data_IF_197325893151
#
_entry.id   IF_197325893151
#
_cell.length_a   1.000
_cell.length_b   1.000
_cell.length_c   1.000
_cell.angle_alpha   90.00
_cell.angle_beta   90.00
_cell.angle_gamma   90.00
#
_symmetry.space_group_name_H-M   'P 1'
#
loop_
_entity.id
_entity.type
_entity.pdbx_description
1 polymer ?
#
# COMPACT_ATOMS: atom_id res chain seq x y z
N UNK A 1 -27.99 54.57 39.86
CA UNK A 1 -28.22 53.37 39.09
C UNK A 1 -28.59 53.31 37.81
N UNK A 2 -27.44 53.74 37.06
CA UNK A 2 -28.00 54.44 35.35
C UNK A 2 -27.10 54.04 34.05
N UNK A 3 -25.64 53.83 34.81
CA UNK A 3 -24.96 53.90 33.54
C UNK A 3 -24.35 52.15 33.01
N UNK A 4 -24.77 51.18 33.63
CA UNK A 4 -24.48 49.77 32.90
C UNK A 4 -25.24 49.64 31.95
N UNK A 5 -26.70 49.59 32.62
CA UNK A 5 -27.51 49.74 31.31
C UNK A 5 -27.57 50.06 30.15
N UNK A 6 -26.90 50.89 29.78
CA UNK A 6 -26.42 51.81 28.76
C UNK A 6 -25.48 50.88 27.97
N UNK A 7 -24.13 50.67 28.64
CA UNK A 7 -23.31 50.04 27.90
C UNK A 7 -23.55 48.98 27.35
N UNK A 8 -24.65 47.79 28.64
CA UNK A 8 -24.89 46.71 27.98
C UNK A 8 -25.25 46.46 26.66
N UNK A 9 -27.03 47.30 26.57
CA UNK A 9 -26.92 47.73 24.84
C UNK A 9 -26.72 47.81 24.06
N UNK A 10 -25.68 48.98 24.35
CA UNK A 10 -24.58 49.53 23.62
C UNK A 10 -23.78 48.18 22.68
N UNK A 11 -23.38 47.25 23.38
CA UNK A 11 -22.91 45.97 23.42
C UNK A 11 -23.32 45.09 21.91
N UNK A 12 -24.90 44.93 22.98
CA UNK A 12 -25.73 44.18 22.45
C UNK A 12 -25.97 44.68 20.94
N UNK A 13 -26.01 46.02 20.84
CA UNK A 13 -26.45 46.46 19.72
C UNK A 13 -25.45 45.97 18.54
N UNK A 14 -24.14 46.42 18.79
CA UNK A 14 -23.20 46.65 18.27
C UNK A 14 -22.58 44.68 17.84
N UNK A 15 -22.74 43.90 18.49
CA UNK A 15 -22.91 42.52 18.11
C UNK A 15 -23.93 41.97 16.96
N UNK A 16 -25.23 42.56 17.37
CA UNK A 16 -26.64 42.01 16.84
C UNK A 16 -25.93 43.17 15.06
N UNK A 17 -25.08 44.62 14.67
CA UNK A 17 -24.85 44.97 14.16
C UNK A 17 -24.33 44.56 13.26
N UNK A 18 -23.04 43.48 13.31
CA UNK A 18 -21.83 42.63 13.36
C UNK A 18 -22.36 41.46 12.94
N UNK A 19 -23.22 40.75 13.51
CA UNK A 19 -24.10 39.58 12.89
C UNK A 19 -24.84 39.91 11.44
N UNK A 20 -25.84 40.80 11.90
CA UNK A 20 -26.55 41.21 10.46
C UNK A 20 -25.30 41.47 9.77
N UNK A 21 -24.44 42.68 9.61
CA UNK A 21 -23.45 42.47 8.74
C UNK A 21 -22.95 41.57 8.31
N UNK A 22 -22.44 40.51 8.90
CA UNK A 22 -21.24 38.86 8.84
C UNK A 22 -22.77 37.96 8.28
N UNK A 23 -24.13 38.34 8.35
CA UNK A 23 -24.99 37.42 7.74
C UNK A 23 -24.86 37.87 5.95
N UNK A 24 -24.65 38.67 5.44
CA UNK A 24 -24.32 39.64 4.14
C UNK A 24 -23.43 38.96 3.46
N UNK A 25 -22.06 38.43 4.40
CA UNK A 25 -21.24 37.59 3.72
C UNK A 25 -21.75 36.15 3.60
N UNK A 26 -22.16 36.53 2.26
CA UNK A 26 -22.31 35.34 2.07
C UNK A 26 -20.89 34.17 1.02
N UNK A 27 -20.67 33.72 2.18
CA UNK A 27 -19.38 32.66 2.02
C UNK A 27 -20.28 31.54 2.07
N UNK A 28 -20.40 31.40 -0.17
CA UNK A 28 -20.56 29.99 -0.50
C UNK A 28 -19.72 29.55 -0.33
N UNK A 29 -20.18 28.68 0.59
CA UNK A 29 -19.22 27.00 0.89
C UNK A 29 -18.49 26.75 -0.94
N UNK A 30 -17.20 26.97 -1.14
CA UNK A 30 -16.99 26.65 -2.54
C UNK A 30 -17.67 25.50 -3.13
N UNK A 31 -18.47 25.59 -3.83
CA UNK A 31 -19.31 24.76 -4.39
C UNK A 31 -18.21 23.59 -4.95
N UNK A 32 -18.00 22.53 -4.49
CA UNK A 32 -17.11 21.82 -5.23
C UNK A 32 -17.22 21.76 -5.98
N UNK A 33 -16.43 21.74 -7.18
CA UNK A 33 -16.52 21.99 -8.47
C UNK A 33 -15.97 20.54 -8.86
N UNK A 34 -16.52 19.56 -9.27
CA UNK A 34 -16.97 18.62 -9.84
C UNK A 34 -16.04 18.57 -11.22
N UNK A 35 -14.50 18.14 -10.89
CA UNK A 35 -13.68 18.21 -12.28
C UNK A 35 -14.74 17.07 -13.23
N UNK A 36 -14.45 16.94 -14.33
CA UNK A 36 -15.10 16.19 -15.37
C UNK A 36 -14.17 14.78 -15.40
N UNK A 37 -14.71 13.93 -15.02
CA UNK A 37 -14.46 12.33 -15.31
C UNK A 37 -13.71 12.76 -16.99
N UNK A 38 -12.22 12.39 -16.89
CA UNK A 38 -11.30 11.66 -18.38
C UNK A 38 -12.39 11.14 -19.01
N UNK A 39 -11.58 11.43 -20.34
CA UNK A 39 -12.36 10.17 -21.39
C UNK A 39 -11.97 9.06 -21.84
N UNK A 40 -10.73 8.88 -20.36
CA UNK A 40 -9.86 7.74 -20.51
C UNK A 40 -9.79 6.71 -19.51
N UNK A 41 -11.41 7.06 -18.55
CA UNK A 41 -11.67 6.18 -18.19
C UNK A 41 -12.61 5.09 -18.10
N UNK A 42 -12.51 4.05 -17.77
CA UNK A 42 -11.11 3.51 -17.13
C UNK A 42 -10.29 3.39 -18.15
N UNK A 43 -9.08 3.13 -17.39
CA UNK A 43 -7.97 3.58 -17.72
C UNK A 43 -7.34 2.66 -18.59
N UNK A 44 -6.57 2.39 -20.01
CA UNK A 44 -6.35 1.54 -20.78
C UNK A 44 -5.71 0.16 -19.56
N UNK A 45 -6.05 -0.96 -19.96
CA UNK A 45 -5.52 -2.35 -19.53
C UNK A 45 -4.24 -2.15 -19.22
N UNK A 46 -3.28 -2.98 -18.31
CA UNK A 46 -2.39 -2.99 -17.93
C UNK A 46 -1.52 -3.87 -18.87
N UNK A 47 -0.50 -3.98 -18.70
CA UNK A 47 0.29 -5.00 -20.24
C UNK A 47 -0.01 -6.10 -19.89
N UNK A 48 -0.61 -7.01 -20.70
CA UNK A 48 -0.02 -8.39 -21.07
C UNK A 48 1.17 -9.07 -19.95
N UNK A 49 1.35 -9.71 -19.52
CA UNK A 49 2.38 -11.19 -18.55
C UNK A 49 2.62 -11.42 -19.84
N UNK A 50 4.13 -11.98 -20.31
CA UNK A 50 4.35 -12.80 -21.30
C UNK A 50 4.06 -14.35 -20.34
N UNK A 51 3.97 -15.14 -21.32
CA UNK A 51 3.90 -16.86 -20.48
C UNK A 51 5.46 -16.87 -20.29
N UNK A 52 5.58 -17.47 -19.10
CA UNK A 52 7.01 -18.39 -18.52
C UNK A 52 6.62 -19.40 -18.41
N UNK A 53 7.79 -20.28 -17.97
CA UNK A 53 7.71 -21.46 -17.34
C UNK A 53 7.28 -21.49 -15.85
N UNK A 54 6.67 -21.03 -15.03
CA UNK A 54 6.45 -20.89 -13.53
C UNK A 54 7.38 -21.79 -12.81
N UNK A 55 6.99 -23.37 -13.31
CA UNK A 55 7.69 -24.64 -12.25
C UNK A 55 9.29 -24.62 -12.80
N UNK A 56 9.88 -23.76 -13.36
CA UNK A 56 11.71 -23.73 -13.68
C UNK A 56 12.18 -23.60 -12.69
N UNK A 57 13.47 -24.14 -12.31
CA UNK A 57 14.31 -23.63 -11.20
C UNK A 57 14.45 -22.62 -11.20
N UNK A 58 14.58 -21.60 -10.00
CA UNK A 58 15.32 -20.56 -9.87
C UNK A 58 14.44 -19.88 -9.69
N UNK A 59 14.59 -18.88 -9.75
CA UNK A 59 13.65 -17.63 -9.56
C UNK A 59 13.04 -17.25 -10.90
N UNK A 60 12.26 -17.67 -10.84
CA UNK A 60 11.38 -17.67 -11.86
C UNK A 60 11.06 -16.47 -12.87
N UNK A 61 10.50 -15.22 -11.81
CA UNK A 61 10.14 -14.02 -12.13
C UNK A 61 12.00 -13.14 -13.37
N UNK A 62 12.88 -13.72 -13.24
CA UNK A 62 13.49 -13.40 -13.74
C UNK A 62 13.63 -12.77 -15.25
N UNK A 63 12.84 -14.53 -15.96
CA UNK A 63 12.71 -14.65 -17.05
C UNK A 63 11.60 -13.40 -18.04
N UNK A 64 11.24 -12.62 -17.09
CA UNK A 64 10.13 -11.27 -17.06
C UNK A 64 11.02 -10.44 -17.55
N UNK A 65 12.35 -10.08 -17.20
CA UNK A 65 12.94 -8.86 -17.15
C UNK A 65 12.98 -7.86 -18.48
N UNK A 66 13.03 -8.58 -19.70
CA UNK A 66 12.72 -8.06 -20.92
C UNK A 66 11.69 -7.46 -21.05
N UNK A 67 10.29 -7.54 -20.14
CA UNK A 67 9.48 -7.25 -20.49
C UNK A 67 8.85 -5.94 -19.18
N UNK A 68 9.75 -6.18 -17.93
CA UNK A 68 9.32 -5.73 -17.04
C UNK A 68 10.44 -3.80 -17.34
N UNK A 69 11.57 -4.65 -17.86
CA UNK A 69 12.33 -3.05 -18.10
C UNK A 69 12.16 -1.74 -18.54
N UNK A 70 11.43 -1.87 -19.57
CA UNK A 70 10.48 -1.03 -20.16
C UNK A 70 8.94 -0.11 -19.41
N UNK A 71 8.77 -0.70 -18.49
CA UNK A 71 7.61 -0.74 -17.71
C UNK A 71 7.90 -0.25 -16.55
N UNK A 72 9.56 -0.52 -16.05
CA UNK A 72 9.91 0.14 -14.84
C UNK A 72 10.17 1.62 -15.47
N UNK A 73 10.92 2.02 -16.57
CA UNK A 73 11.69 2.83 -17.09
C UNK A 73 9.94 4.06 -17.24
N UNK A 74 9.14 3.46 -17.76
CA UNK A 74 7.86 4.57 -18.16
C UNK A 74 7.16 4.44 -16.63
N UNK A 75 6.85 3.89 -15.89
CA UNK A 75 6.28 3.73 -14.62
C UNK A 75 6.85 4.36 -13.48
N UNK A 76 8.57 4.14 -13.26
CA UNK A 76 8.66 4.74 -12.17
C UNK A 76 9.03 3.64 -10.99
N UNK A 77 8.37 2.67 -11.29
CA UNK A 77 8.39 0.82 -10.71
C UNK A 77 9.18 0.43 -10.41
N UNK A 78 10.17 -0.41 -9.58
CA UNK A 78 11.38 -1.09 -9.58
C UNK A 78 11.18 -2.09 -10.16
N UNK A 79 11.87 -2.36 -11.80
CA UNK A 79 11.88 -3.41 -12.51
C UNK A 79 11.85 -4.75 -11.61
N UNK A 80 12.32 -4.89 -10.47
CA UNK A 80 12.97 -6.33 -9.78
C UNK A 80 10.93 -6.10 -8.94
N UNK A 81 10.51 -5.14 -8.73
CA UNK A 81 8.61 -5.45 -8.31
C UNK A 81 7.68 -5.60 -9.47
N UNK A 82 8.02 -4.89 -10.42
CA UNK A 82 7.56 -5.49 -11.75
C UNK A 82 7.18 -6.46 -12.28
N UNK A 83 8.37 -7.57 -12.43
CA UNK A 83 8.65 -8.94 -12.88
C UNK A 83 8.42 -9.85 -11.52
N UNK A 84 8.30 -9.42 -10.04
CA UNK A 84 7.81 -9.91 -8.89
C UNK A 84 6.03 -10.01 -9.03
N UNK A 85 5.35 -8.98 -9.79
CA UNK A 85 3.67 -8.82 -9.50
C UNK A 85 3.26 -10.18 -11.42
N UNK A 86 4.02 -9.63 -12.14
CA UNK A 86 3.74 -10.25 -13.35
C UNK A 86 4.12 -12.05 -12.60
N UNK A 87 5.02 -12.45 -13.00
CA UNK A 87 5.05 -13.88 -11.77
C UNK A 87 4.41 -14.13 -10.98
N UNK A 88 3.46 -13.19 -9.92
CA UNK A 88 3.04 -13.83 -9.29
C UNK A 88 1.53 -14.04 -9.47
N UNK A 89 0.78 -12.88 -10.87
CA UNK A 89 0.21 -12.74 -11.70
C UNK A 89 0.21 -14.59 -12.57
N UNK A 90 1.02 -14.79 -13.10
CA UNK A 90 1.31 -15.95 -13.50
C UNK A 90 1.42 -17.39 -12.93
N UNK A 91 1.58 -17.36 -11.67
CA UNK A 91 1.52 -18.59 -10.73
C UNK A 91 0.02 -18.70 -9.78
N UNK A 92 -0.50 -17.57 -9.76
CA UNK A 92 -1.81 -17.75 -9.67
C UNK A 92 -2.54 -18.08 -10.61
N UNK A 93 -2.48 -16.98 -11.79
CA UNK A 93 -2.92 -18.15 -12.43
C UNK A 93 -3.23 -19.66 -12.70
N UNK A 94 -2.23 -20.40 -12.61
CA UNK A 94 -1.96 -21.92 -12.49
C UNK A 94 -2.62 -22.10 -11.15
N UNK A 95 -1.90 -21.81 -10.38
CA UNK A 95 -2.57 -22.42 -8.99
C UNK A 95 -4.18 -21.74 -8.70
N UNK A 96 -4.49 -21.43 -9.08
CA UNK A 96 -5.56 -20.38 -8.79
C UNK A 96 -6.77 -20.16 -10.48
N UNK A 97 -6.97 -20.89 -11.15
CA UNK A 97 -7.25 -20.36 -12.47
C UNK A 97 -8.97 -19.88 -12.58
N UNK A 98 -9.78 -19.64 -11.36
CA UNK A 98 -10.68 -18.76 -10.93
C UNK A 98 -10.64 -17.22 -10.21
N UNK A 99 -9.57 -16.98 -10.06
CA UNK A 99 -8.86 -15.95 -9.37
C UNK A 99 -8.93 -14.34 -9.68
N UNK A 100 -8.24 -14.80 -11.29
CA UNK A 100 -8.31 -13.87 -12.16
C UNK A 100 -7.38 -12.86 -11.94
N UNK A 101 -6.46 -13.01 -10.29
CA UNK A 101 -6.06 -11.59 -10.03
C UNK A 101 -5.38 -11.14 -11.33
N UNK A 102 -4.47 -9.77 -11.61
CA UNK A 102 -3.53 -9.30 -12.53
C UNK A 102 -2.45 -8.12 -11.43
N UNK A 103 -1.42 -8.17 -12.26
CA UNK A 103 -0.39 -7.64 -11.73
C UNK A 103 0.09 -6.21 -11.34
N UNK A 104 -1.20 -5.68 -11.73
CA UNK A 104 -1.10 -3.98 -11.98
C UNK A 104 -2.00 -3.64 -10.50
N UNK A 105 -2.82 -4.93 -9.90
CA UNK A 105 -3.62 -5.07 -8.70
C UNK A 105 -2.76 -5.01 -7.73
N UNK A 106 -1.84 -6.15 -7.94
CA UNK A 106 -0.41 -5.91 -6.98
C UNK A 106 0.40 -4.87 -6.83
N UNK A 107 0.48 -4.27 -7.69
CA UNK A 107 1.34 -3.02 -8.34
C UNK A 107 0.35 -2.21 -7.17
N UNK A 108 -0.70 -2.39 -7.44
CA UNK A 108 -1.49 -1.29 -6.45
C UNK A 108 -1.27 -1.29 -4.83
N UNK A 109 -1.33 -2.54 -4.34
CA UNK A 109 -0.82 -2.70 -3.11
C UNK A 109 0.71 -2.43 -2.72
N UNK A 110 1.13 -2.79 -3.71
CA UNK A 110 2.20 -2.72 -3.20
C UNK A 110 3.10 -1.20 -3.20
N UNK A 111 2.31 -0.06 -3.86
CA UNK A 111 2.51 1.48 -4.06
C UNK A 111 1.93 1.95 -2.64
N UNK A 112 0.76 1.66 -2.23
CA UNK A 112 0.62 1.72 -0.90
C UNK A 112 0.98 1.43 0.04
N UNK A 113 1.32 0.32 0.57
CA UNK A 113 1.75 -0.64 1.47
C UNK A 113 3.94 -0.10 1.65
N UNK A 114 4.34 0.52 0.62
CA UNK A 114 6.17 0.35 0.69
C UNK A 114 6.47 1.12 -0.42
N UNK A 115 5.83 1.65 -1.36
CA UNK A 115 6.03 2.04 -2.64
C UNK A 115 6.45 1.25 -3.59
N UNK A 116 6.60 0.60 -3.71
CA UNK A 116 7.00 -0.79 -3.98
C UNK A 116 8.69 -1.31 -3.73
N UNK A 117 8.66 -1.52 -2.21
CA UNK A 117 9.72 -1.94 -1.70
C UNK A 117 10.48 -0.83 -1.53
N UNK A 118 10.56 0.69 -1.65
CA UNK A 118 11.43 1.95 -1.55
C UNK A 118 11.25 2.85 -0.33
N UNK A 119 9.98 2.31 0.12
CA UNK A 119 9.51 2.80 1.44
C UNK A 119 9.17 2.34 2.97
N UNK A 120 10.13 2.31 3.63
CA UNK A 120 10.83 1.98 4.71
C UNK A 120 9.81 2.59 6.19
N UNK A 121 8.74 3.66 6.34
CA UNK A 121 8.41 4.62 7.04
C UNK A 121 9.59 5.58 7.63
N UNK A 122 10.48 6.16 7.21
CA UNK A 122 11.51 6.51 7.08
C UNK A 122 11.53 7.35 5.38
N UNK A 123 11.57 8.49 5.59
CA UNK A 123 12.11 9.56 4.65
C UNK A 123 13.68 9.52 4.23
N UNK A 124 14.23 9.53 5.56
CA UNK A 124 15.95 9.46 5.28
C UNK A 124 16.44 7.75 4.81
N UNK A 125 15.67 7.10 5.62
CA UNK A 125 16.48 5.68 5.27
C UNK A 125 15.37 4.79 4.32
N UNK A 126 15.47 5.14 3.24
CA UNK A 126 14.92 4.33 2.22
C UNK A 126 15.38 3.42 2.24
N UNK A 127 14.45 2.24 1.39
CA UNK A 127 14.79 0.50 1.22
C UNK A 127 14.68 1.00 -0.31
N UNK A 128 15.69 -0.03 -0.89
CA UNK A 128 15.46 -0.74 -1.95
C UNK A 128 15.01 -2.18 -2.40
N UNK A 129 14.73 -2.55 -3.57
CA UNK A 129 14.96 -3.51 -4.02
C UNK A 129 16.43 -4.25 -4.59
N UNK A 130 16.58 -5.20 -3.47
CA UNK A 130 18.52 -5.46 -4.43
C UNK A 130 18.16 -6.12 -5.57
N UNK A 131 19.22 -6.95 -6.66
CA UNK A 131 18.84 -7.95 -7.13
C UNK A 131 18.31 -9.21 -7.35
N UNK A 132 18.86 -9.98 -6.05
CA UNK A 132 18.11 -11.02 -5.97
C UNK A 132 16.52 -11.07 -4.96
N UNK A 133 15.89 -9.65 -5.18
CA UNK A 133 14.53 -9.31 -4.46
C UNK A 133 14.60 -9.39 -3.34
N UNK A 134 15.34 -8.74 -2.27
CA UNK A 134 14.85 -8.40 -0.71
C UNK A 134 15.28 -6.67 -0.76
N UNK A 135 14.36 -6.59 0.18
CA UNK A 135 14.42 -5.34 0.73
C UNK A 135 15.10 -4.91 1.74
N UNK A 136 16.11 -3.93 1.46
CA UNK A 136 16.90 -3.14 2.06
C UNK A 136 17.56 -1.93 2.31
N UNK A 137 17.38 -1.26 3.56
CA UNK A 137 16.83 -2.50 5.18
C UNK A 137 15.90 -2.66 4.83
N UNK A 138 15.29 -3.84 5.73
CA UNK A 138 14.04 -4.61 5.95
C UNK A 138 12.97 -3.75 6.43
N UNK A 139 12.09 -3.69 5.74
CA UNK A 139 11.11 -2.97 5.76
C UNK A 139 10.06 -3.59 7.14
N UNK A 140 9.82 -2.88 7.63
CA UNK A 140 9.49 -3.21 9.18
C UNK A 140 8.30 -1.97 9.84
N UNK A 141 7.41 -1.51 9.76
CA UNK A 141 6.16 -0.95 10.21
C UNK A 141 5.96 -1.25 11.82
N UNK A 142 5.58 0.04 12.24
CA UNK A 142 5.34 0.29 13.31
C UNK A 142 4.33 -1.11 14.09
N UNK A 143 4.53 -0.48 15.77
CA UNK A 143 3.79 -1.96 16.51
C UNK A 143 2.02 -1.36 16.17
N UNK A 144 1.94 -2.53 16.24
CA UNK A 144 0.17 -2.63 16.51
C UNK A 144 -0.23 -2.77 17.64
N UNK A 145 0.27 -1.43 18.55
CA UNK A 145 -0.18 -1.51 19.66
C UNK A 145 -1.74 -1.17 20.78
N UNK A 146 -2.09 -0.65 19.25
CA UNK A 146 -3.72 0.32 19.65
C UNK A 146 -3.75 1.64 20.42
N UNK A 147 -2.43 2.05 20.39
CA UNK A 147 -2.59 3.80 20.22
C UNK A 147 -3.31 4.05 18.70
N UNK A 148 -3.98 5.45 18.87
CA UNK A 148 -4.85 5.88 18.26
C UNK A 148 -4.69 5.74 16.59
N UNK A 149 -5.57 5.63 15.94
CA UNK A 149 -5.13 5.12 14.40
C UNK A 149 -5.05 3.24 14.17
N UNK A 150 -4.23 2.83 14.97
CA UNK A 150 -3.67 1.55 14.85
C UNK A 150 -4.39 0.22 15.56
N UNK A 151 -4.81 -0.99 15.27
CA UNK A 151 -5.30 -2.11 15.67
C UNK A 151 -4.29 -2.43 16.66
N UNK A 152 -4.89 -3.26 17.82
CA UNK A 152 -4.04 -4.05 19.12
C UNK A 152 -3.58 -5.42 18.50
N UNK A 153 -2.63 -5.90 18.49
CA UNK A 153 -2.32 -7.55 17.96
C UNK A 153 -1.09 -7.90 18.63
N UNK A 154 -0.99 -8.65 19.12
CA UNK A 154 -0.44 -9.24 20.05
C UNK A 154 0.84 -9.87 19.33
N UNK A 155 2.21 -10.27 19.58
CA UNK A 155 2.74 -11.25 18.99
C UNK A 155 2.51 -12.64 18.60
N UNK A 156 2.50 -12.71 17.44
CA UNK A 156 1.99 -13.88 16.99
C UNK A 156 3.48 -15.37 16.49
N UNK A 157 4.54 -14.55 16.52
CA UNK A 157 5.82 -15.47 16.15
C UNK A 157 7.22 -15.04 16.49
N UNK A 158 6.77 -14.99 18.40
CA UNK A 158 8.03 -14.48 18.71
C UNK A 158 8.92 -13.34 18.88
N UNK A 159 8.46 -12.77 17.60
CA UNK A 159 9.28 -11.49 17.12
C UNK A 159 10.17 -12.01 15.55
N UNK A 160 9.64 -13.49 15.29
CA UNK A 160 10.52 -13.45 14.28
C UNK A 160 10.96 -13.46 13.01
N UNK A 161 9.73 -12.93 12.10
CA UNK A 161 9.39 -11.85 11.22
C UNK A 161 10.41 -10.33 11.95
N UNK A 162 9.52 -10.03 12.75
CA UNK A 162 9.50 -8.38 13.11
C UNK A 162 10.71 -7.99 14.00
N UNK A 163 11.22 -8.74 14.74
CA UNK A 163 12.07 -8.25 15.87
C UNK A 163 11.38 -7.84 16.94
N UNK A 164 9.63 -7.56 17.42
CA UNK A 164 9.05 -7.12 18.18
C UNK A 164 8.70 -8.62 18.90
N UNK A 165 8.47 -8.56 20.06
CA UNK A 165 8.05 -9.58 21.08
C UNK A 165 6.84 -9.54 21.64
N UNK A 166 6.40 -8.29 21.93
CA UNK A 166 5.13 -7.62 22.34
C UNK A 166 4.47 -7.54 21.30
N UNK A 167 4.44 -6.82 20.38
CA UNK A 167 3.62 -6.31 19.03
C UNK A 167 3.60 -7.04 17.65
N UNK A 168 2.86 -7.51 17.17
CA UNK A 168 3.15 -7.82 15.92
C UNK A 168 3.36 -5.88 14.88
N UNK A 169 4.15 -6.19 14.00
CA UNK A 169 4.37 -5.48 12.55
C UNK A 169 4.26 -5.84 11.32
N UNK A 170 3.73 -4.79 10.88
CA UNK A 170 3.25 -5.11 9.19
C UNK A 170 5.32 -4.88 8.89
N UNK A 171 5.21 -6.36 7.70
CA UNK A 171 6.58 -6.82 7.53
C UNK A 171 6.63 -6.36 5.82
N UNK A 172 8.03 -6.31 5.46
CA UNK A 172 8.40 -6.80 4.00
C UNK A 172 7.45 -5.39 2.72
N UNK A 173 7.81 -5.73 1.34
CA UNK A 173 7.07 -4.71 0.46
C UNK A 173 5.51 -5.01 0.75
N UNK A 174 5.05 -6.03 0.85
CA UNK A 174 3.81 -5.99 0.97
C UNK A 174 2.84 -6.21 2.34
N UNK A 175 3.77 -5.58 3.44
CA UNK A 175 3.00 -5.27 4.70
C UNK A 175 2.53 -6.41 5.53
N UNK A 176 2.43 -7.69 5.16
CA UNK A 176 2.28 -8.53 6.04
C UNK A 176 2.06 -8.57 7.29
N UNK A 177 1.29 -9.27 8.10
CA UNK A 177 1.09 -9.22 9.38
C UNK A 177 1.87 -10.80 9.84
N UNK A 178 2.72 -10.99 10.58
CA UNK A 178 3.06 -11.99 10.77
C UNK A 178 2.06 -13.65 10.70
N UNK A 179 1.00 -13.23 11.52
CA UNK A 179 0.10 -14.24 11.53
C UNK A 179 -0.92 -14.32 9.88
N UNK A 180 -0.77 -13.10 9.26
CA UNK A 180 -1.27 -13.21 8.01
C UNK A 180 -0.34 -14.05 6.68
N UNK A 181 0.96 -13.96 7.10
CA UNK A 181 2.13 -14.42 6.49
C UNK A 181 2.26 -16.22 6.94
N UNK A 182 2.16 -16.18 7.99
CA UNK A 182 2.04 -17.88 8.70
C UNK A 182 1.05 -18.49 7.38
N UNK A 183 -0.34 -17.81 7.32
CA UNK A 183 -1.43 -18.48 6.14
C UNK A 183 -1.02 -18.51 5.05
N UNK A 184 -0.45 -17.45 4.55
CA UNK A 184 -0.74 -17.06 3.11
C UNK A 184 0.81 -17.01 2.30
N UNK A 185 1.73 -16.82 2.90
CA UNK A 185 3.16 -16.64 2.53
C UNK A 185 3.65 -17.66 1.77
N UNK A 186 4.56 -17.53 0.93
CA UNK A 186 5.04 -19.01 -0.27
C UNK A 186 5.82 -18.45 -0.74
N UNK A 187 6.78 -19.62 -1.03
CA UNK A 187 8.38 -19.09 -1.89
C UNK A 187 7.86 -19.22 -3.32
N UNK A 188 8.12 -18.04 -4.29
CA UNK A 188 8.25 -17.43 -5.25
C UNK A 188 9.20 -17.34 -5.93
N UNK A 189 10.70 -17.27 -5.42
CA UNK A 189 12.04 -16.96 -5.73
C UNK A 189 13.09 -18.30 -5.70
N UNK A 190 12.01 -19.62 -5.21
CA UNK A 190 12.88 -20.94 -5.47
C UNK A 190 14.04 -21.13 -4.91
N UNK A 191 14.09 -20.76 -3.67
CA UNK A 191 15.02 -21.06 -2.54
C UNK A 191 14.97 -21.61 -1.74
N UNK A 192 13.47 -22.27 -1.39
CA UNK A 192 12.61 -23.05 -0.23
C UNK A 192 12.71 -22.43 0.89
N UNK A 193 12.69 -21.19 0.66
CA UNK A 193 12.35 -20.33 1.97
C UNK A 193 11.37 -19.07 2.06
N UNK A 194 9.98 -19.22 2.48
CA UNK A 194 9.39 -17.94 2.39
C UNK A 194 9.60 -16.78 2.96
N UNK A 195 10.52 -15.75 2.62
CA UNK A 195 10.59 -14.60 3.29
C UNK A 195 9.59 -13.43 3.11
N UNK A 196 8.58 -12.67 3.50
CA UNK A 196 7.90 -11.64 3.33
C UNK A 196 8.52 -10.24 3.42
N UNK A 197 10.08 -10.58 3.24
CA UNK A 197 11.04 -8.99 2.59
C UNK A 197 11.45 -9.36 1.38
N UNK A 198 11.62 -10.71 0.70
CA UNK A 198 11.54 -10.84 -0.78
C UNK A 198 10.35 -10.57 -1.72
N UNK A 199 10.63 -9.87 -2.26
CA UNK A 199 9.90 -9.18 -3.03
C UNK A 199 8.47 -10.18 -3.96
N UNK A 200 9.21 -11.09 -4.31
CA UNK A 200 8.94 -11.92 -5.08
C UNK A 200 7.36 -13.18 -4.47
N UNK A 201 7.84 -13.25 -3.16
CA UNK A 201 7.70 -14.00 -1.98
C UNK A 201 6.55 -13.49 -1.57
N UNK A 202 6.61 -11.84 -1.40
CA UNK A 202 5.67 -11.22 -0.95
C UNK A 202 4.22 -10.87 -2.19
N UNK A 203 4.47 -10.84 -3.32
CA UNK A 203 4.02 -10.68 -4.27
C UNK A 203 2.91 -11.81 -4.42
N UNK A 204 3.50 -12.97 -4.52
CA UNK A 204 2.57 -14.13 -4.77
C UNK A 204 1.89 -14.93 -2.95
N UNK A 205 2.52 -14.32 -2.00
CA UNK A 205 1.42 -13.83 -0.72
C UNK A 205 0.62 -13.38 -0.71
N UNK A 206 0.51 -12.23 -1.44
CA UNK A 206 -0.23 -10.84 -1.76
C UNK A 206 -1.77 -11.38 -2.67
N UNK A 207 -0.83 -12.24 -3.84
CA UNK A 207 -2.09 -12.61 -4.42
C UNK A 207 -3.18 -14.51 -3.79
N UNK A 208 -2.14 -15.02 -3.20
CA UNK A 208 -2.44 -16.00 -2.56
C UNK A 208 -4.08 -15.74 -1.85
N UNK A 209 -3.83 -14.47 -0.94
CA UNK A 209 -4.62 -13.62 0.18
C UNK A 209 -5.54 -13.30 -0.45
N UNK A 210 -5.80 -12.64 -1.70
CA UNK A 210 -6.60 -12.11 -2.58
C UNK A 210 -7.41 -13.99 -3.15
N UNK A 211 -6.83 -14.14 -3.75
CA UNK A 211 -7.02 -15.19 -4.29
C UNK A 211 -8.30 -16.51 -3.46
N UNK A 212 -7.61 -16.52 -2.09
CA UNK A 212 -8.44 -17.03 -1.25
C UNK A 212 -9.55 -16.20 -0.64
N UNK A 213 -9.66 -15.17 -0.73
CA UNK A 213 -11.05 -14.45 -0.03
C UNK A 213 -11.82 -13.52 -1.02
N UNK A 214 -11.16 -13.49 -2.13
CA UNK A 214 -11.87 -12.25 -2.97
C UNK A 214 -12.93 -13.07 -3.76
#
# INVERSE_FOLDING_TARGET
MGCGLGVVLAIVMVISLIGWALSFLDISSPTRQLQPVPDNVPPAGAAEVPLIDVHAPGRTSDKLDFWAAPLAEKTGIPAAAIRAYGNAELIARDAWPTCHIRWNTLAGIGWVESRHGTYSGSYFNRSHINEAGFAEPKIIGIPLDGSPGFAAIPDTDGGLLDGDTEWDRAVGPMQFIPESWKRYGRDANGDGVADPHQIDDAALGAAHLLCTNG
#
